data_IF_967084762381
#
_entry.id   IF_967084762381
#
_cell.length_a   1.000
_cell.length_b   1.000
_cell.length_c   1.000
_cell.angle_alpha   90.00
_cell.angle_beta   90.00
_cell.angle_gamma   90.00
#
_symmetry.space_group_name_H-M   'P 1'
#
loop_
_entity.id
_entity.type
_entity.pdbx_description
1 polymer ?
#
# COMPACT_ATOMS: atom_id res chain seq x y z
N UNK A 1 16.93 -0.14 6.69
CA UNK A 1 15.35 0.05 5.62
C UNK A 1 15.20 1.31 5.87
N UNK A 2 14.99 2.73 4.94
CA UNK A 2 14.85 3.15 4.94
C UNK A 2 13.31 4.11 5.07
N UNK A 3 13.00 3.77 6.49
CA UNK A 3 11.58 4.75 7.14
C UNK A 3 12.15 6.02 6.66
N UNK A 4 11.81 6.72 5.88
CA UNK A 4 11.32 8.09 5.79
C UNK A 4 9.75 7.95 6.47
N UNK A 5 9.64 8.61 7.30
CA UNK A 5 8.74 8.02 8.41
C UNK A 5 7.03 7.87 8.34
N UNK A 6 6.89 8.28 7.18
CA UNK A 6 5.65 8.92 6.46
C UNK A 6 5.60 7.78 4.88
N UNK A 7 5.81 7.27 4.93
CA UNK A 7 6.02 6.35 3.29
C UNK A 7 6.43 5.02 3.39
N UNK A 8 5.37 4.12 3.38
CA UNK A 8 5.80 2.66 3.21
C UNK A 8 5.73 2.38 1.55
N UNK A 9 7.41 1.60 1.22
CA UNK A 9 7.65 1.05 -0.34
C UNK A 9 7.25 -0.56 -0.02
N UNK A 10 6.44 -0.85 -0.64
CA UNK A 10 6.28 -2.37 -0.94
C UNK A 10 7.09 -2.71 -2.50
N UNK A 11 8.00 -3.49 -2.38
CA UNK A 11 8.43 -3.60 -4.02
C UNK A 11 7.80 -4.94 -4.31
N UNK A 12 6.58 -4.79 -4.71
CA UNK A 12 5.71 -6.11 -5.31
C UNK A 12 4.84 -5.73 -6.67
N UNK A 13 4.54 -6.08 -7.61
CA UNK A 13 3.50 -5.76 -8.40
C UNK A 13 2.08 -5.63 -7.45
N UNK A 14 1.38 -4.70 -6.68
CA UNK A 14 0.13 -4.29 -6.29
C UNK A 14 -1.06 -3.81 -7.25
N UNK A 15 -0.55 -3.52 -8.25
CA UNK A 15 -1.76 -3.02 -9.25
C UNK A 15 -2.90 -4.14 -9.39
N UNK A 16 -2.76 -5.48 -9.34
CA UNK A 16 -3.79 -6.64 -9.69
C UNK A 16 -5.19 -6.04 -8.12
N UNK A 17 -4.49 -5.67 -7.28
CA UNK A 17 -5.32 -4.97 -6.27
C UNK A 17 -6.19 -3.92 -6.31
N UNK A 18 -5.43 -2.57 -7.05
CA UNK A 18 -5.24 -1.27 -6.96
C UNK A 18 -6.99 -0.99 -7.59
N UNK A 19 -7.67 -0.41 -6.86
CA UNK A 19 -8.95 0.08 -7.20
C UNK A 19 -8.66 1.89 -8.18
N UNK A 20 -8.89 2.12 -8.99
CA UNK A 20 -8.14 2.89 -10.23
C UNK A 20 -9.81 3.92 -9.53
N UNK A 21 -10.89 3.86 -9.25
CA UNK A 21 -11.77 4.58 -8.83
C UNK A 21 -11.90 4.74 -7.11
N UNK A 22 -11.49 4.31 -6.56
CA UNK A 22 -11.15 4.61 -4.80
C UNK A 22 -9.89 4.82 -4.56
N UNK A 23 -8.79 5.19 -5.25
CA UNK A 23 -7.47 4.79 -5.55
C UNK A 23 -7.01 3.98 -3.92
N UNK A 24 -7.36 3.21 -3.95
CA UNK A 24 -7.24 2.10 -2.50
C UNK A 24 -6.77 0.64 -3.17
N UNK A 25 -6.30 0.10 -2.18
CA UNK A 25 -5.71 -1.38 -2.54
C UNK A 25 -7.10 -2.02 -1.85
N UNK A 26 -7.10 -3.22 -2.69
CA UNK A 26 -8.29 -4.10 -1.82
C UNK A 26 -7.59 -5.33 -1.82
N UNK A 27 -7.37 -4.94 -0.15
CA UNK A 27 -6.27 -6.29 0.63
C UNK A 27 -7.38 -7.42 1.16
N UNK A 28 -8.06 -7.00 1.17
CA UNK A 28 -8.84 -8.33 1.82
C UNK A 28 -9.69 -9.55 0.77
N UNK A 29 -8.74 -9.45 -0.37
CA UNK A 29 -8.81 -9.85 -1.41
C UNK A 29 -8.08 -11.38 -0.86
N UNK A 30 -8.59 -12.65 -1.29
CA UNK A 30 -8.00 -14.42 -0.70
C UNK A 30 -6.27 -14.19 -1.12
N UNK A 31 -6.23 -13.90 -2.50
CA UNK A 31 -5.16 -13.53 -3.00
C UNK A 31 -4.11 -12.80 -2.72
N UNK A 32 -4.97 -12.17 -1.98
CA UNK A 32 -3.51 -11.14 -1.61
C UNK A 32 -2.49 -11.32 -0.67
N UNK A 33 -0.94 -11.11 -1.07
CA UNK A 33 0.16 -11.44 -0.16
C UNK A 33 -0.05 -10.91 1.36
N UNK A 34 -0.55 -12.22 2.25
CA UNK A 34 -0.44 -12.00 3.75
C UNK A 34 0.47 -11.27 4.19
N UNK A 35 1.60 -11.05 4.36
CA UNK A 35 2.83 -10.46 4.74
C UNK A 35 2.64 -8.99 4.14
N UNK A 36 2.25 -8.42 3.15
CA UNK A 36 2.36 -7.25 2.94
C UNK A 36 0.84 -6.82 2.78
N UNK A 37 -0.10 -7.58 3.45
CA UNK A 37 -1.41 -7.54 3.99
C UNK A 37 -1.21 -7.19 5.20
N UNK A 38 -0.57 -7.71 6.04
CA UNK A 38 -0.63 -7.26 7.75
C UNK A 38 0.64 -5.97 7.77
N UNK A 39 1.48 -5.91 6.89
CA UNK A 39 2.51 -4.50 6.61
C UNK A 39 1.28 -3.13 6.47
N UNK A 40 0.43 -3.37 5.53
CA UNK A 40 -0.64 -2.61 5.40
C UNK A 40 -1.41 -2.05 6.08
N UNK A 41 -2.24 -2.83 6.24
CA UNK A 41 -2.83 -3.02 7.99
C UNK A 41 -2.17 -2.54 9.07
N UNK A 42 -1.27 -2.71 9.27
CA UNK A 42 -0.09 -1.95 10.58
C UNK A 42 0.49 -0.68 10.08
N UNK A 43 0.21 -0.45 8.93
CA UNK A 43 0.71 1.04 8.42
C UNK A 43 -0.74 1.97 8.59
N UNK A 44 -1.60 2.03 8.34
CA UNK A 44 -2.83 2.65 8.96
C UNK A 44 -3.34 3.01 8.08
N UNK A 45 -4.29 4.32 8.50
CA UNK A 45 -4.61 5.13 7.33
C UNK A 45 -3.94 5.65 6.01
N UNK A 46 -3.82 5.42 4.70
CA UNK A 46 -2.32 6.19 3.54
C UNK A 46 -3.22 6.37 2.29
N UNK A 47 -2.51 6.58 1.75
CA UNK A 47 -2.93 7.31 -0.11
C UNK A 47 -1.82 6.52 -0.89
N UNK A 48 -2.49 6.31 -2.30
CA UNK A 48 -1.29 5.61 -3.10
C UNK A 48 -0.67 6.94 -3.84
N UNK A 49 0.67 6.89 -3.03
CA UNK A 49 1.55 7.75 -3.58
C UNK A 49 2.02 7.57 -4.82
N UNK A 50 2.25 6.34 -5.18
CA UNK A 50 2.74 5.61 -6.62
C UNK A 50 2.44 4.01 -6.66
N UNK A 51 1.78 3.93 -7.74
CA UNK A 51 1.87 2.35 -8.22
C UNK A 51 2.38 2.44 -9.39
N UNK A 52 2.98 1.21 -9.47
CA UNK A 52 3.84 0.15 -10.66
C UNK A 52 3.73 -1.29 -10.50
N UNK A 53 3.93 -2.20 -11.38
CA UNK A 53 4.34 -3.15 -11.77
C UNK A 53 5.40 -3.71 -10.91
N UNK A 54 6.33 -2.57 -10.86
CA UNK A 54 7.33 -3.32 -10.07
C UNK A 54 7.17 -2.41 -8.14
N UNK A 55 6.91 -1.53 -8.06
CA UNK A 55 6.74 -1.11 -6.67
C UNK A 55 5.22 -0.26 -6.22
N UNK A 56 5.01 -0.29 -4.92
CA UNK A 56 3.62 0.28 -4.64
C UNK A 56 4.52 1.61 -3.45
N UNK A 57 3.76 2.48 -3.36
CA UNK A 57 4.56 3.68 -2.45
C UNK A 57 2.95 3.95 -1.67
N UNK A 58 2.97 4.32 -0.32
CA UNK A 58 1.75 4.05 0.37
C UNK A 58 2.06 5.30 1.38
N UNK A 59 1.26 6.16 1.53
CA UNK A 59 1.78 7.17 2.34
C UNK A 59 0.69 7.93 3.29
N UNK A 60 1.54 7.58 4.42
CA UNK A 60 0.64 7.51 5.70
C UNK A 60 -0.38 8.94 5.73
N UNK A 61 -1.81 8.75 6.18
CA UNK A 61 -2.68 9.84 6.07
C UNK A 61 -2.12 10.43 7.36
N UNK A 62 -1.92 12.25 7.46
CA UNK A 62 -1.56 12.08 9.03
C UNK A 62 -2.77 13.01 9.28
N UNK A 63 -3.27 12.72 10.36
CA UNK A 63 -4.78 13.26 11.09
C UNK A 63 -3.98 14.50 11.35
N UNK A 64 -4.11 15.79 11.64
CA UNK A 64 -3.76 17.18 11.76
C UNK A 64 -4.87 16.92 13.42
#
# INVERSE_FOLDING_TARGET
MKEDGDVLIIKLNLLPWYNELDDQLEVGQPDFPAAQQERIISFGEYTISFISHKETHLKKVKKD
#
